data_IF_999185545233
#
_entry.id   IF_999185545233
#
_cell.length_a   1.000
_cell.length_b   1.000
_cell.length_c   1.000
_cell.angle_alpha   90.00
_cell.angle_beta   90.00
_cell.angle_gamma   90.00
#
_symmetry.space_group_name_H-M   'P 1'
#
loop_
_entity.id
_entity.type
_entity.pdbx_description
1 polymer ?
#
# COMPACT_ATOMS: atom_id res chain seq x y z
N UNK A 1 -1.98 7.07 -45.30
CA UNK A 1 -1.63 7.60 -43.61
C UNK A 1 -1.95 6.64 -42.52
N UNK A 2 -0.75 6.41 -41.90
CA UNK A 2 -0.57 5.13 -41.38
C UNK A 2 -1.28 5.59 -39.40
N UNK A 3 -2.31 4.90 -39.58
CA UNK A 3 -2.53 4.94 -38.17
C UNK A 3 -1.85 4.63 -36.96
N UNK A 4 -0.78 4.91 -36.33
CA UNK A 4 -0.24 4.36 -35.05
C UNK A 4 -1.20 4.62 -34.26
N UNK A 5 -1.57 3.29 -33.83
CA UNK A 5 -2.50 2.62 -32.49
C UNK A 5 -1.36 2.69 -31.57
N UNK A 6 -0.92 3.62 -31.50
CA UNK A 6 -0.45 4.34 -29.93
C UNK A 6 -1.58 3.62 -29.10
N UNK A 7 -1.09 2.35 -28.01
CA UNK A 7 -1.90 1.83 -27.21
C UNK A 7 -1.74 3.11 -26.55
N UNK A 8 -3.68 3.14 -26.00
CA UNK A 8 -3.92 3.39 -25.16
C UNK A 8 -4.05 2.67 -23.99
N UNK A 9 -2.83 2.46 -23.17
CA UNK A 9 -2.35 1.73 -21.92
C UNK A 9 -3.09 2.83 -20.82
N UNK A 10 -4.14 3.18 -20.99
CA UNK A 10 -4.96 3.27 -19.59
C UNK A 10 -4.40 1.99 -18.77
N UNK A 11 -3.11 1.99 -18.73
CA UNK A 11 -3.15 0.81 -17.24
C UNK A 11 -4.04 1.91 -16.15
N UNK A 12 -4.79 1.77 -15.49
CA UNK A 12 -5.46 2.58 -14.75
C UNK A 12 -4.64 2.21 -12.98
N UNK A 13 -3.58 2.61 -13.73
CA UNK A 13 -2.75 2.71 -12.22
C UNK A 13 -3.45 4.19 -11.65
N UNK A 14 -3.05 3.74 -10.01
CA UNK A 14 -3.66 4.42 -9.35
C UNK A 14 -2.58 4.66 -8.32
N UNK A 15 -2.11 5.76 -7.34
CA UNK A 15 -1.93 5.66 -6.22
C UNK A 15 -2.86 6.43 -4.64
N UNK A 16 -2.37 5.85 -3.46
CA UNK A 16 -2.88 5.55 -2.78
C UNK A 16 -2.09 6.30 -1.54
N UNK A 17 -2.17 7.71 -0.59
CA UNK A 17 -1.59 7.43 0.87
C UNK A 17 -2.69 7.31 1.69
N UNK A 18 -2.17 6.24 2.40
CA UNK A 18 -2.65 5.33 3.45
C UNK A 18 -1.88 5.86 4.56
N UNK A 19 -2.82 6.39 5.89
CA UNK A 19 -2.36 7.59 6.85
C UNK A 19 -3.01 6.73 7.86
N UNK A 20 -1.96 6.35 9.53
CA UNK A 20 -2.44 5.62 10.84
C UNK A 20 -2.46 7.09 11.47
N UNK A 21 -2.97 6.97 12.10
CA UNK A 21 -3.21 7.50 13.91
C UNK A 21 -3.05 6.85 14.68
N UNK A 22 -1.94 6.64 15.38
CA UNK A 22 -2.03 5.39 16.35
C UNK A 22 -2.28 5.67 17.44
N UNK A 23 -2.18 7.11 18.50
CA UNK A 23 -3.05 7.60 19.39
C UNK A 23 -4.66 7.15 19.47
N UNK A 24 -5.00 7.78 18.52
CA UNK A 24 -6.12 7.33 18.20
C UNK A 24 -7.21 6.48 18.35
N UNK A 25 -6.22 5.52 17.61
CA UNK A 25 -7.02 3.53 17.31
C UNK A 25 -6.77 3.02 18.78
N UNK A 26 -5.71 3.21 19.48
CA UNK A 26 -5.58 2.79 20.84
C UNK A 26 -6.39 3.30 21.73
N UNK A 27 -6.60 4.95 21.72
CA UNK A 27 -7.85 5.51 22.44
C UNK A 27 -9.44 4.63 21.65
N UNK A 28 -9.50 4.55 20.41
CA UNK A 28 -10.75 4.21 20.22
C UNK A 28 -11.16 2.59 20.43
N UNK A 29 -10.15 1.79 20.11
CA UNK A 29 -10.09 0.49 20.75
C UNK A 29 -10.42 0.32 22.24
N UNK A 30 -9.91 1.49 22.90
CA UNK A 30 -10.50 0.93 24.32
C UNK A 30 -11.82 1.53 24.83
N UNK A 31 -12.29 1.92 23.82
CA UNK A 31 -13.59 2.61 23.54
C UNK A 31 -14.17 1.97 22.83
N UNK A 32 -14.24 1.56 22.06
CA UNK A 32 -15.38 0.58 21.23
C UNK A 32 -14.19 -0.41 19.78
N UNK A 33 -14.13 -1.54 20.82
CA UNK A 33 -13.01 -2.31 20.06
C UNK A 33 -13.74 -2.90 19.25
N UNK A 34 -14.96 -2.79 18.61
CA UNK A 34 -16.31 -3.33 17.63
C UNK A 34 -15.74 -3.00 15.93
N UNK A 35 -15.19 -1.52 16.31
CA UNK A 35 -14.71 -0.87 14.87
C UNK A 35 -13.67 -1.71 14.27
N UNK A 36 -12.90 -2.71 15.45
CA UNK A 36 -11.37 -3.39 14.73
C UNK A 36 -11.57 -4.55 14.73
N UNK A 37 -11.96 -5.33 15.74
CA UNK A 37 -11.96 -6.71 16.21
C UNK A 37 -13.56 -7.61 16.02
N UNK A 38 -14.15 -6.71 15.54
CA UNK A 38 -15.65 -7.39 15.50
C UNK A 38 -16.02 -8.91 14.97
N UNK A 39 -15.18 -8.84 13.72
CA UNK A 39 -14.80 -10.08 12.72
C UNK A 39 -13.69 -10.40 12.37
N UNK A 40 -13.33 -11.58 12.14
CA UNK A 40 -12.20 -12.24 11.71
C UNK A 40 -11.63 -11.51 10.37
N UNK A 41 -12.22 -11.40 9.60
CA UNK A 41 -12.38 -9.98 8.45
C UNK A 41 -11.69 -8.82 8.82
N UNK A 42 -12.58 -8.24 9.80
CA UNK A 42 -12.06 -6.61 10.14
C UNK A 42 -10.79 -7.09 10.89
N UNK A 43 -10.16 -8.29 11.57
CA UNK A 43 -9.29 -7.64 12.81
C UNK A 43 -7.62 -8.33 11.62
N UNK A 44 -8.42 -9.65 10.36
CA UNK A 44 -7.08 -9.58 9.87
C UNK A 44 -6.51 -8.19 8.68
N UNK A 45 -7.65 -7.51 8.53
CA UNK A 45 -7.50 -6.60 7.33
C UNK A 45 -6.86 -5.20 8.08
N UNK A 46 -7.34 -5.33 9.70
CA UNK A 46 -6.90 -4.03 10.31
C UNK A 46 -5.12 -4.37 10.47
N UNK A 47 -5.19 -5.14 10.74
CA UNK A 47 -3.76 -5.96 11.47
C UNK A 47 -2.69 -5.72 10.24
N UNK A 48 -3.13 -6.56 9.08
CA UNK A 48 -2.07 -6.53 7.80
C UNK A 48 -1.91 -4.80 7.52
N UNK A 49 -2.72 -4.00 7.48
CA UNK A 49 -2.81 -2.68 7.03
C UNK A 49 -1.49 -2.15 8.21
N UNK A 50 -2.16 -1.86 9.41
CA UNK A 50 -1.44 -1.48 10.65
C UNK A 50 0.22 -2.02 10.67
N UNK A 51 0.26 -3.57 10.57
CA UNK A 51 1.59 -3.87 10.75
C UNK A 51 2.45 -3.46 9.51
N UNK A 52 1.76 -3.58 8.30
CA UNK A 52 2.56 -2.54 7.37
C UNK A 52 2.77 -1.31 6.96
N UNK A 53 1.97 -0.21 7.51
CA UNK A 53 2.53 1.01 8.10
C UNK A 53 3.51 1.06 9.34
N UNK A 54 3.81 0.17 10.81
CA UNK A 54 4.64 0.48 11.07
C UNK A 54 5.58 -0.32 10.71
N UNK A 55 6.00 -1.15 10.07
CA UNK A 55 6.93 -2.02 9.56
C UNK A 55 7.87 -0.71 8.34
N UNK A 56 6.79 -0.24 7.62
CA UNK A 56 7.69 -0.04 6.05
C UNK A 56 7.05 1.02 6.14
N UNK A 57 6.24 1.82 6.53
CA UNK A 57 5.51 3.39 6.45
C UNK A 57 6.44 4.00 7.18
N UNK A 58 6.54 5.32 6.78
CA UNK A 58 7.48 6.60 7.53
C UNK A 58 6.17 7.17 8.42
N UNK A 59 7.06 7.28 9.78
CA UNK A 59 6.17 7.97 10.95
C UNK A 59 6.77 9.47 10.47
N UNK A 60 5.46 10.48 10.54
CA UNK A 60 5.40 11.29 10.70
C UNK A 60 4.61 12.74 11.61
N UNK A 61 5.23 13.51 11.81
CA UNK A 61 4.54 14.87 12.76
C UNK A 61 3.50 15.43 11.71
N UNK A 62 2.30 15.32 12.31
CA UNK A 62 1.10 15.67 11.49
C UNK A 62 0.74 16.77 12.47
N UNK A 63 1.02 18.17 12.54
CA UNK A 63 0.76 19.23 13.38
C UNK A 63 1.40 18.43 14.80
N UNK A 64 0.56 18.52 16.07
CA UNK A 64 0.78 18.06 16.76
C UNK A 64 0.96 16.39 17.06
N UNK A 65 0.60 15.65 16.21
CA UNK A 65 -0.07 14.02 16.14
C UNK A 65 1.26 13.51 15.41
N UNK A 66 1.73 12.31 15.99
CA UNK A 66 2.27 10.80 15.38
C UNK A 66 1.30 10.10 14.22
N UNK A 67 1.72 10.65 13.24
CA UNK A 67 0.82 9.52 11.79
C UNK A 67 2.30 8.93 11.52
N UNK A 68 1.61 7.82 11.14
CA UNK A 68 2.31 6.51 10.37
C UNK A 68 2.05 6.80 8.89
N UNK A 69 2.46 7.19 7.62
CA UNK A 69 2.18 7.01 6.11
C UNK A 69 2.85 6.32 5.12
N UNK A 70 2.32 5.45 4.58
CA UNK A 70 2.90 4.87 3.30
C UNK A 70 1.98 5.28 2.08
N UNK A 71 3.02 5.27 0.88
CA UNK A 71 2.30 5.45 -0.95
C UNK A 71 1.90 3.90 -1.18
N UNK A 72 0.88 3.42 -1.92
CA UNK A 72 0.98 2.20 -2.18
C UNK A 72 0.76 2.79 -3.86
N UNK A 73 1.60 2.49 -4.60
CA UNK A 73 1.40 2.15 -6.20
C UNK A 73 0.50 0.75 -6.68
N UNK A 74 -0.37 0.69 -7.56
CA UNK A 74 -1.31 -0.20 -7.99
C UNK A 74 -2.02 -0.10 -8.86
N UNK A 75 -1.87 -1.27 -9.86
CA UNK A 75 -2.86 -1.04 -11.06
C UNK A 75 -4.18 -2.10 -10.75
N UNK A 76 -4.94 -1.36 -10.83
CA UNK A 76 -6.38 -2.07 -10.57
C UNK A 76 -6.89 -3.33 -11.18
N UNK A 77 -6.41 -3.26 -12.64
CA UNK A 77 -7.03 -4.52 -12.97
C UNK A 77 -6.01 -5.98 -12.43
N UNK A 78 -4.58 -5.78 -12.31
CA UNK A 78 -3.81 -6.75 -11.97
C UNK A 78 -3.87 -7.37 -10.18
N UNK A 79 -4.01 -5.58 -9.58
CA UNK A 79 -2.92 -6.09 -8.38
C UNK A 79 -4.66 -6.17 -7.04
N UNK A 80 -6.10 -5.58 -7.29
CA UNK A 80 -7.19 -5.48 -6.84
C UNK A 80 -8.04 -7.01 -7.09
N UNK A 81 -8.35 -7.17 -6.03
CA UNK A 81 -9.76 -8.32 -5.83
C UNK A 81 -10.69 -7.45 -5.07
N UNK A 82 -12.13 -7.81 -5.53
CA UNK A 82 -13.30 -6.98 -5.23
C UNK A 82 -14.29 -7.99 -4.93
N UNK A 83 -15.15 -7.75 -4.26
CA UNK A 83 -16.37 -8.23 -3.46
C UNK A 83 -17.10 -9.63 -4.54
N UNK A 84 -17.08 -8.59 -5.75
CA UNK A 84 -17.56 -9.78 -7.09
C UNK A 84 -16.67 -10.80 -7.47
N UNK A 85 -15.46 -11.09 -6.93
CA UNK A 85 -14.32 -11.29 -7.60
C UNK A 85 -14.58 -12.89 -6.47
N UNK A 86 -15.17 -12.99 -5.65
CA UNK A 86 -15.13 -14.12 -5.04
C UNK A 86 -16.43 -15.12 -5.29
N UNK A 87 -16.36 -16.59 -5.20
CA UNK A 87 -17.69 -17.23 -5.83
C UNK A 87 -18.49 -17.01 -4.81
N UNK A 88 -18.75 -16.74 -3.89
CA UNK A 88 -19.81 -16.72 -2.59
C UNK A 88 -19.90 -15.61 -2.50
N UNK A 89 -20.94 -14.91 -1.58
CA UNK A 89 -21.11 -13.51 -0.82
C UNK A 89 -20.03 -13.13 -0.24
N UNK A 90 -19.52 -12.48 0.21
CA UNK A 90 -18.39 -11.58 1.01
C UNK A 90 -18.19 -11.94 2.21
N UNK A 91 -19.73 -11.81 2.93
CA UNK A 91 -19.83 -12.33 3.67
C UNK A 91 -19.75 -13.76 4.85
N UNK A 92 -19.44 -14.82 3.94
CA UNK A 92 -19.38 -16.02 3.69
C UNK A 92 -18.12 -16.47 3.11
N UNK A 93 -17.18 -15.45 3.60
CA UNK A 93 -16.05 -15.64 2.74
C UNK A 93 -15.29 -15.89 3.68
N UNK A 94 -14.39 -17.22 4.19
CA UNK A 94 -13.60 -17.44 4.98
C UNK A 94 -11.83 -16.45 4.95
N UNK A 95 -12.08 -15.42 5.68
CA UNK A 95 -10.96 -14.57 5.73
C UNK A 95 -9.81 -14.88 6.26
N UNK A 96 -10.08 -16.12 7.35
CA UNK A 96 -8.48 -16.83 7.81
C UNK A 96 -7.50 -17.95 7.06
N UNK A 97 -8.37 -18.31 5.55
CA UNK A 97 -8.08 -18.61 4.41
C UNK A 97 -7.51 -18.37 3.73
N UNK A 98 -7.71 -17.08 3.35
CA UNK A 98 -6.52 -16.76 2.48
C UNK A 98 -5.19 -16.58 2.74
N UNK A 99 -4.28 -16.43 1.77
CA UNK A 99 -3.25 -16.36 1.12
C UNK A 99 -2.69 -14.64 1.28
N UNK A 100 -1.38 -14.34 1.98
CA UNK A 100 -1.34 -12.76 2.33
C UNK A 100 -1.70 -12.34 0.59
N UNK A 101 -1.10 -12.29 -0.12
CA UNK A 101 -0.88 -11.80 -1.28
C UNK A 101 -2.67 -11.81 -1.78
N UNK A 102 -3.30 -12.76 -1.43
CA UNK A 102 -5.00 -12.21 -1.73
C UNK A 102 -5.47 -11.63 -0.78
N UNK A 103 -5.57 -11.36 0.30
CA UNK A 103 -5.67 -10.62 1.23
C UNK A 103 -5.63 -8.95 0.93
N UNK A 104 -4.08 -8.53 0.67
CA UNK A 104 -3.76 -7.71 0.20
C UNK A 104 -4.30 -7.32 -1.25
N UNK A 105 -4.47 -8.00 -1.98
CA UNK A 105 -5.37 -7.67 -3.25
C UNK A 105 -6.98 -7.35 -3.15
N UNK A 106 -7.48 -7.85 -1.93
CA UNK A 106 -8.62 -7.33 -1.69
C UNK A 106 -8.77 -5.83 -0.84
N UNK A 107 -7.51 -5.99 0.32
CA UNK A 107 -7.32 -4.92 0.52
C UNK A 107 -7.14 -3.26 -0.16
N UNK A 108 -6.80 -3.53 -1.16
CA UNK A 108 -6.39 -2.76 -2.84
C UNK A 108 -7.70 -2.49 -3.30
N UNK A 109 -8.18 -3.26 -3.60
CA UNK A 109 -9.68 -2.45 -4.06
C UNK A 109 -10.97 -2.37 -3.54
N UNK A 110 -11.23 -3.32 -2.57
CA UNK A 110 -12.49 -2.69 -1.68
C UNK A 110 -11.99 -1.41 -0.53
N UNK A 111 -10.87 -1.59 0.35
CA UNK A 111 -10.03 -0.52 1.26
C UNK A 111 -9.43 0.35 0.71
N UNK A 112 -8.71 0.23 0.25
CA UNK A 112 -8.08 1.52 -0.75
C UNK A 112 -9.01 1.98 -2.20
N UNK A 113 -9.14 1.36 -3.36
CA UNK A 113 -9.93 1.59 -4.41
C UNK A 113 -11.39 1.81 -4.35
N UNK A 114 -12.50 1.14 -3.37
CA UNK A 114 -13.33 1.81 -2.97
C UNK A 114 -13.56 2.65 -1.79
N UNK A 115 -12.63 3.09 -1.15
CA UNK A 115 -12.51 3.87 -0.06
C UNK A 115 -12.89 3.18 0.92
N UNK A 116 -13.44 2.11 1.62
CA UNK A 116 -13.87 1.51 2.68
C UNK A 116 -13.14 1.35 3.90
N UNK A 117 -11.57 1.88 3.85
CA UNK A 117 -10.71 1.58 4.94
C UNK A 117 -11.01 2.98 6.24
N UNK A 118 -11.48 4.56 5.61
CA UNK A 118 -11.72 5.29 6.52
C UNK A 118 -12.64 4.89 7.43
N UNK A 119 -14.16 4.63 6.24
CA UNK A 119 -15.26 4.23 6.10
C UNK A 119 -15.52 3.19 7.89
N UNK A 120 -14.45 2.14 7.92
CA UNK A 120 -15.14 1.03 8.29
C UNK A 120 -13.94 1.36 9.74
N UNK A 121 -12.47 1.53 9.59
CA UNK A 121 -11.52 2.22 10.90
C UNK A 121 -11.56 3.02 10.51
N UNK A 122 -11.59 3.42 12.24
CA UNK A 122 -11.29 4.74 12.97
C UNK A 122 -9.69 4.79 12.99
N UNK A 123 -9.16 6.11 12.64
CA UNK A 123 -8.01 6.40 12.69
C UNK A 123 -7.12 6.24 11.87
N UNK A 124 -7.77 5.48 10.34
CA UNK A 124 -6.82 5.19 9.21
C UNK A 124 -7.92 6.23 8.37
N UNK A 125 -7.33 6.61 7.32
CA UNK A 125 -7.12 7.52 6.34
C UNK A 125 -6.67 6.81 5.06
N UNK A 126 -7.22 7.43 3.65
CA UNK A 126 -6.57 7.09 2.53
C UNK A 126 -7.22 8.64 1.46
N UNK A 127 -6.06 9.19 1.44
CA UNK A 127 -5.96 9.70 -0.04
C UNK A 127 -5.74 9.49 -1.20
N UNK A 128 -6.04 9.27 -2.35
CA UNK A 128 -5.74 9.29 -3.71
C UNK A 128 -5.21 10.91 -4.01
N UNK A 129 -3.60 10.01 -4.66
CA UNK A 129 -3.06 10.70 -5.21
C UNK A 129 -2.35 10.60 -6.67
N UNK A 130 -1.75 11.46 -7.79
CA UNK A 130 -1.36 11.46 -8.87
C UNK A 130 -0.23 10.34 -8.41
N UNK A 131 0.22 9.57 -9.54
CA UNK A 131 0.82 8.63 -9.99
C UNK A 131 2.56 9.42 -9.84
N UNK A 132 3.51 9.80 -9.08
CA UNK A 132 4.65 10.44 -9.47
C UNK A 132 5.11 9.95 -10.45
N UNK A 133 5.74 10.86 -11.61
CA UNK A 133 6.85 10.73 -12.15
C UNK A 133 8.14 10.36 -11.64
N UNK A 134 8.23 10.85 -9.94
CA UNK A 134 9.40 10.10 -9.80
C UNK A 134 9.63 8.79 -9.69
N UNK A 135 10.80 7.99 -10.06
CA UNK A 135 11.08 6.79 -9.84
C UNK A 135 10.97 6.58 -8.23
N UNK A 136 10.95 5.25 -7.87
CA UNK A 136 11.15 5.04 -6.33
C UNK A 136 12.86 5.07 -6.79
N UNK A 137 13.00 5.97 -5.35
CA UNK A 137 14.10 6.08 -5.07
C UNK A 137 15.31 4.51 -4.96
N UNK A 138 15.39 3.72 -6.22
CA UNK A 138 16.51 3.01 -6.24
C UNK A 138 17.45 3.85 -5.42
N UNK A 139 18.56 3.40 -4.75
CA UNK A 139 20.20 3.57 -4.04
C UNK A 139 20.76 2.92 -5.54
N UNK A 140 20.90 4.40 -6.46
CA UNK A 140 21.71 4.19 -7.65
C UNK A 140 22.48 5.13 -6.46
N UNK A 141 23.65 4.43 -6.54
CA UNK A 141 25.09 4.76 -6.33
C UNK A 141 25.61 5.32 -8.30
N UNK A 142 24.77 6.30 -8.73
CA UNK A 142 25.24 6.41 -9.83
C UNK A 142 25.79 8.27 -9.18
N UNK A 143 26.04 8.54 -7.91
CA UNK A 143 26.05 10.01 -7.75
C UNK A 143 26.89 9.79 -6.56
N UNK A 144 27.48 8.47 -5.97
CA UNK A 144 28.67 8.23 -5.46
C UNK A 144 30.00 8.58 -5.61
N UNK A 145 30.93 9.67 -5.52
CA UNK A 145 31.95 9.71 -6.52
C UNK A 145 32.78 8.70 -6.07
N UNK A 146 33.00 7.53 -6.95
CA UNK A 146 33.75 6.28 -6.19
C UNK A 146 34.84 6.73 -6.05
N UNK A 147 35.31 6.96 -4.63
CA UNK A 147 36.79 7.37 -4.06
C UNK A 147 37.85 6.69 -4.25
N UNK A 148 37.77 5.35 -4.81
CA UNK A 148 38.42 4.52 -4.56
C UNK A 148 38.51 3.19 -5.83
N UNK A 149 38.28 3.64 -7.29
CA UNK A 149 38.35 2.80 -8.53
C UNK A 149 39.05 2.68 -8.84
N UNK A 150 40.56 1.89 -8.28
CA UNK A 150 42.08 1.13 -9.72
C UNK A 150 41.30 0.79 -10.28
N UNK A 151 40.90 1.36 -11.65
CA UNK A 151 40.97 0.76 -12.76
C UNK A 151 39.92 1.57 -13.86
N UNK A 152 40.58 2.25 -15.20
CA UNK A 152 39.49 3.07 -16.12
C UNK A 152 38.69 1.42 -17.09
N UNK A 153 37.67 2.12 -17.15
CA UNK A 153 37.06 1.25 -18.45
C UNK A 153 36.71 -0.28 -18.30
N UNK A 154 35.53 -0.54 -17.21
CA UNK A 154 34.15 -1.00 -16.97
C UNK A 154 33.14 -0.90 -16.30
N UNK A 155 31.95 -1.11 -17.26
CA UNK A 155 30.67 -0.97 -17.26
C UNK A 155 29.96 -2.05 -16.03
N UNK A 156 30.66 -2.47 -15.08
CA UNK A 156 30.27 -3.50 -14.02
C UNK A 156 30.85 -3.55 -12.96
N UNK A 157 30.01 -3.01 -12.02
CA UNK A 157 30.06 -2.68 -10.64
C UNK A 157 30.18 -4.16 -10.44
N UNK A 158 30.83 -5.02 -9.73
CA UNK A 158 30.85 -6.61 -9.32
C UNK A 158 30.12 -6.39 -8.10
N UNK A 159 29.04 -7.24 -7.59
CA UNK A 159 28.08 -7.53 -6.12
C UNK A 159 29.34 -8.30 -5.10
N UNK A 160 29.80 -7.52 -3.86
CA UNK A 160 30.92 -8.58 -3.20
C UNK A 160 29.87 -9.39 -2.80
N UNK A 161 29.75 -10.52 -2.56
CA UNK A 161 29.33 -11.59 -1.82
C UNK A 161 28.95 -11.41 -0.12
#
# INVERSE_FOLDING_TARGET
>A
MKIRTDYVTNSSSVSYIITMNVDFIEFMKKKKPEFYTNTAKRSRIYNAVREDLINTGTKVELLDREVYSKRYALIKKRDCKYDISFDKPIEDVDFSTLSDEELWSYIYGEYFVNGRLSGEFKGLGSVQVIKDDTPPIEKNCENIACGSCKKKDTDKCDKIK
#
